data_IF_206456371989
#
_entry.id   IF_206456371989
#
_cell.length_a   1.000
_cell.length_b   1.000
_cell.length_c   1.000
_cell.angle_alpha   90.00
_cell.angle_beta   90.00
_cell.angle_gamma   90.00
#
_symmetry.space_group_name_H-M   'P 1'
#
loop_
_entity.id
_entity.type
_entity.pdbx_description
1 polymer ?
#
# COMPACT_ATOMS: atom_id res chain seq x y z
N UNK A 1 -4.70 -0.52 -10.98
CA UNK A 1 -4.74 -1.40 -10.87
C UNK A 1 -5.18 -1.87 -12.46
N UNK A 2 -5.73 -3.15 -12.66
CA UNK A 2 -6.27 -3.46 -13.89
C UNK A 2 -7.49 -2.66 -14.06
N UNK A 3 -8.11 -2.63 -13.34
CA UNK A 3 -9.22 -1.70 -13.14
C UNK A 3 -9.62 -0.37 -13.12
N UNK A 4 -8.62 0.61 -13.07
CA UNK A 4 -8.01 1.88 -12.71
C UNK A 4 -9.44 2.61 -11.20
N UNK A 5 -9.72 1.68 -10.78
CA UNK A 5 -9.99 2.08 -8.95
C UNK A 5 -8.65 2.41 -8.72
N UNK A 6 -9.31 3.77 -7.67
CA UNK A 6 -8.61 4.96 -7.05
C UNK A 6 -9.14 4.61 -5.43
N UNK A 7 -8.47 4.57 -4.58
CA UNK A 7 -8.76 5.49 -3.06
C UNK A 7 -8.34 6.01 -2.83
N UNK A 8 -9.10 6.92 -1.98
CA UNK A 8 -8.59 8.00 -1.25
C UNK A 8 -9.39 8.43 0.29
N UNK A 9 -9.76 7.37 0.50
CA UNK A 9 -10.38 7.02 1.89
C UNK A 9 -10.05 6.00 2.67
N UNK A 10 -9.63 6.08 3.92
CA UNK A 10 -9.37 5.48 4.86
C UNK A 10 -10.16 5.53 6.33
N UNK A 11 -10.71 4.20 6.57
CA UNK A 11 -11.79 3.50 7.30
C UNK A 11 -11.09 3.04 8.65
N UNK A 12 -10.54 3.70 9.51
CA UNK A 12 -10.05 2.77 10.73
C UNK A 12 -11.15 2.45 11.75
N UNK A 13 -10.77 0.71 11.79
CA UNK A 13 -10.98 -0.05 12.90
C UNK A 13 -12.69 -0.15 12.02
N UNK A 14 -13.41 -0.32 10.93
CA UNK A 14 -14.52 -0.13 10.12
C UNK A 14 -15.28 -1.03 10.99
N UNK A 15 -15.13 -2.50 11.11
CA UNK A 15 -16.33 -3.42 11.74
C UNK A 15 -16.03 -3.80 13.10
N UNK A 16 -15.36 -3.32 13.64
CA UNK A 16 -14.68 -3.79 15.05
C UNK A 16 -14.47 -5.06 15.42
N UNK A 17 -14.27 -5.36 16.66
CA UNK A 17 -13.82 -6.63 16.72
C UNK A 17 -14.80 -7.76 16.05
N UNK A 18 -13.74 -8.45 15.86
CA UNK A 18 -13.91 -9.59 15.00
C UNK A 18 -13.47 -11.03 15.17
N UNK A 19 -14.19 -12.04 15.22
CA UNK A 19 -13.80 -13.76 15.78
C UNK A 19 -13.00 -14.17 14.65
N UNK A 20 -12.33 -15.56 15.19
CA UNK A 20 -11.76 -16.20 14.66
C UNK A 20 -10.59 -15.75 13.76
N UNK A 21 -10.19 -16.29 12.20
CA UNK A 21 -8.77 -15.76 11.61
C UNK A 21 -9.01 -14.11 11.91
N UNK A 22 -9.98 -13.46 11.80
CA UNK A 22 -10.06 -12.09 11.77
C UNK A 22 -9.41 -11.43 12.83
N UNK A 23 -9.57 -12.18 14.52
CA UNK A 23 -9.38 -11.50 15.43
C UNK A 23 -8.77 -10.79 15.79
N UNK A 24 -9.06 -9.70 16.88
CA UNK A 24 -6.99 -8.77 17.58
C UNK A 24 -6.68 -7.79 16.64
N UNK A 25 -6.87 -7.74 15.31
CA UNK A 25 -5.90 -6.42 14.82
C UNK A 25 -7.42 -5.60 14.48
N UNK A 26 -7.24 -4.56 14.51
CA UNK A 26 -8.44 -3.66 14.15
C UNK A 26 -8.57 -3.46 12.74
N UNK A 27 -9.73 -3.33 12.08
CA UNK A 27 -10.52 -3.83 10.98
C UNK A 27 -10.16 -2.55 10.10
N UNK A 28 -9.14 -1.71 9.76
CA UNK A 28 -9.01 -0.87 8.81
C UNK A 28 -9.55 -1.65 7.42
N UNK A 29 -10.09 -0.29 6.75
CA UNK A 29 -10.45 -0.84 4.92
C UNK A 29 -10.18 0.43 4.42
N UNK A 30 -9.64 0.41 3.31
CA UNK A 30 -9.57 1.24 2.49
C UNK A 30 -11.08 1.38 1.83
N UNK A 31 -12.33 2.40 1.71
CA UNK A 31 -12.97 2.85 0.73
C UNK A 31 -12.54 3.39 -0.72
N UNK A 32 -13.29 2.13 -1.37
CA UNK A 32 -12.35 1.93 -3.23
C UNK A 32 -13.85 3.00 -4.43
N UNK A 33 -12.97 3.92 -4.75
CA UNK A 33 -14.16 4.09 -5.65
C UNK A 33 -13.54 3.59 -6.94
N UNK A 34 -14.96 3.09 -8.05
CA UNK A 34 -14.31 2.78 -9.41
C UNK A 34 -15.58 3.42 -10.24
N UNK A 35 -15.09 4.58 -11.02
CA UNK A 35 -15.80 5.26 -11.84
C UNK A 35 -15.35 4.60 -13.09
N UNK A 36 -16.44 3.81 -13.81
CA UNK A 36 -16.34 2.77 -14.60
C UNK A 36 -16.28 3.37 -16.10
N UNK A 37 -17.20 4.50 -16.22
CA UNK A 37 -17.24 5.80 -17.42
C UNK A 37 -16.08 6.59 -17.58
N UNK A 38 -15.27 7.09 -16.56
CA UNK A 38 -14.18 7.49 -16.93
C UNK A 38 -13.04 7.38 -17.81
N UNK A 39 -12.42 8.50 -18.60
CA UNK A 39 -11.13 8.46 -18.93
C UNK A 39 -9.94 7.48 -19.09
N UNK A 40 -9.63 7.40 -17.84
CA UNK A 40 -8.93 6.61 -16.97
C UNK A 40 -9.09 4.94 -17.19
N UNK A 41 -10.41 4.98 -17.08
CA UNK A 41 -11.10 3.60 -16.97
C UNK A 41 -10.80 2.71 -18.65
N UNK A 42 -11.72 3.39 -19.12
CA UNK A 42 -11.68 3.37 -20.67
C UNK A 42 -9.87 2.90 -21.41
N UNK A 43 -9.54 4.51 -20.86
CA UNK A 43 -7.56 4.00 -21.35
C UNK A 43 -7.22 2.97 -20.64
N UNK A 44 -7.50 2.11 -19.62
CA UNK A 44 -7.16 0.93 -19.17
C UNK A 44 -7.60 0.06 -19.55
N UNK A 45 -8.99 -0.45 -20.00
CA UNK A 45 -9.48 -1.22 -20.82
C UNK A 45 -9.32 -1.85 -21.96
N UNK A 46 -8.56 -0.63 -22.42
CA UNK A 46 -8.30 -0.76 -24.38
C UNK A 46 -6.73 -1.16 -24.40
N UNK A 47 -6.30 -1.08 -23.08
CA UNK A 47 -4.83 -1.08 -23.09
C UNK A 47 -4.11 -2.53 -22.57
N UNK A 48 -3.52 -3.03 -23.44
CA UNK A 48 -2.56 -3.91 -22.85
C UNK A 48 -0.90 -3.35 -22.45
N UNK A 49 -1.33 -2.99 -21.20
CA UNK A 49 -0.10 -1.98 -20.99
C UNK A 49 0.50 -3.12 -20.05
N UNK A 50 1.46 -3.35 -19.83
CA UNK A 50 1.99 -4.35 -18.68
C UNK A 50 1.86 -3.66 -17.25
N UNK A 51 2.19 -4.66 -16.19
CA UNK A 51 2.20 -3.20 -15.13
C UNK A 51 3.50 -3.05 -15.19
N UNK A 52 3.68 -1.64 -14.81
CA UNK A 52 4.82 -1.16 -14.46
C UNK A 52 5.41 -2.05 -13.36
N UNK A 53 6.48 -2.10 -13.60
CA UNK A 53 7.42 -2.93 -12.67
C UNK A 53 8.02 -2.01 -11.01
N UNK A 54 8.28 -2.63 -10.06
CA UNK A 54 9.21 -1.39 -9.27
C UNK A 54 10.31 -0.41 -10.02
N UNK A 55 11.45 -0.93 -10.64
CA UNK A 55 12.40 -0.07 -11.28
C UNK A 55 11.80 0.44 -12.11
N UNK A 56 10.53 0.81 -12.80
CA UNK A 56 10.39 1.48 -14.02
C UNK A 56 9.48 2.92 -13.24
N UNK A 57 8.72 2.56 -12.11
CA UNK A 57 8.22 3.18 -11.47
C UNK A 57 9.13 4.49 -10.15
N UNK A 58 10.13 3.84 -9.67
CA UNK A 58 11.58 4.13 -9.17
C UNK A 58 12.00 5.14 -10.60
N UNK A 59 12.51 5.00 -12.00
CA UNK A 59 13.36 5.74 -12.42
C UNK A 59 12.56 6.29 -13.48
N UNK A 60 10.94 6.09 -13.31
CA UNK A 60 10.21 7.35 -13.41
C UNK A 60 9.61 8.77 -11.93
N UNK A 61 10.41 8.51 -11.00
CA UNK A 61 10.34 9.26 -10.71
C UNK A 61 9.01 9.24 -9.00
N UNK A 62 8.60 8.10 -9.01
CA UNK A 62 8.32 7.63 -7.82
C UNK A 62 9.61 7.10 -6.14
N UNK A 63 8.77 7.90 -5.69
CA UNK A 63 9.47 7.71 -4.22
C UNK A 63 8.87 6.98 -3.25
N UNK A 64 9.79 5.87 -3.05
CA UNK A 64 9.73 4.82 -1.50
C UNK A 64 10.13 5.80 -0.53
N UNK A 65 8.92 5.77 0.12
CA UNK A 65 8.46 6.19 1.77
C UNK A 65 8.91 6.07 2.73
N UNK A 66 8.77 4.80 2.67
CA UNK A 66 8.60 3.22 4.12
C UNK A 66 9.32 2.43 3.65
N UNK A 67 10.43 2.28 2.95
CA UNK A 67 10.95 1.24 2.99
C UNK A 67 11.56 0.53 4.20
N UNK A 68 11.19 -1.08 3.86
CA UNK A 68 11.05 -2.43 4.76
C UNK A 68 12.31 -2.77 5.38
N UNK A 69 12.67 -3.13 6.42
CA UNK A 69 14.34 -3.71 6.59
C UNK A 69 13.78 -5.08 7.11
N UNK A 70 14.73 -5.87 7.60
CA UNK A 70 13.65 -7.54 7.82
C UNK A 70 14.57 -8.09 9.69
N UNK A 71 14.13 -8.24 10.63
CA UNK A 71 14.76 -8.87 11.49
C UNK A 71 15.30 -10.24 11.50
N UNK A 72 16.29 -10.15 12.24
CA UNK A 72 17.07 -11.51 12.77
C UNK A 72 16.00 -13.15 11.83
N UNK A 73 14.73 -13.32 11.79
CA UNK A 73 13.96 -14.06 12.02
C UNK A 73 13.14 -14.11 10.25
N UNK A 74 13.73 -13.04 9.65
CA UNK A 74 13.33 -12.80 8.37
C UNK A 74 12.12 -11.96 8.16
N UNK A 75 11.65 -11.46 9.04
CA UNK A 75 10.04 -10.59 9.29
C UNK A 75 10.42 -9.59 8.87
N UNK A 76 9.64 -8.62 7.75
CA UNK A 76 9.92 -7.37 7.64
C UNK A 76 9.35 -6.42 8.83
N UNK A 77 10.41 -5.51 8.69
CA UNK A 77 9.77 -4.36 9.66
C UNK A 77 9.59 -3.23 9.56
N UNK A 78 8.03 -2.29 9.96
CA UNK A 78 8.28 -1.32 9.25
C UNK A 78 9.37 -0.16 9.28
N UNK A 79 9.46 0.75 8.92
CA UNK A 79 10.21 1.74 8.27
C UNK A 79 10.23 2.94 9.72
N UNK A 80 11.38 2.61 10.52
CA UNK A 80 11.28 3.69 11.70
C UNK A 80 11.05 5.02 11.87
N UNK A 81 11.32 5.47 10.22
CA UNK A 81 11.07 6.90 9.74
C UNK A 81 10.85 7.03 8.29
N UNK A 82 9.88 8.04 8.00
CA UNK A 82 8.94 7.98 7.26
C UNK A 82 10.12 8.91 6.01
N UNK A 83 10.19 8.97 4.82
CA UNK A 83 10.70 9.72 4.04
C UNK A 83 9.56 10.99 3.83
N UNK A 84 9.63 12.26 4.49
CA UNK A 84 8.53 13.55 3.67
C UNK A 84 9.49 14.05 2.60
N UNK A 85 8.95 13.96 1.76
CA UNK A 85 9.38 14.39 0.45
C UNK A 85 8.17 15.15 -0.67
N UNK A 86 7.96 15.74 -1.44
CA UNK A 86 7.53 16.43 -2.61
C UNK A 86 7.66 15.97 -3.41
N UNK A 87 6.50 15.08 -4.17
CA UNK A 87 6.30 14.35 -5.43
C UNK A 87 5.26 13.97 -6.02
N UNK A 88 5.07 13.63 -7.28
CA UNK A 88 3.54 13.21 -7.58
C UNK A 88 3.33 12.19 -7.46
N UNK A 89 4.64 11.01 -6.79
CA UNK A 89 4.41 9.88 -7.11
C UNK A 89 4.66 9.05 -5.59
N UNK A 90 4.33 8.64 -5.23
CA UNK A 90 4.51 7.73 -3.67
C UNK A 90 4.51 6.41 -3.98
N UNK A 91 5.63 5.94 -3.19
CA UNK A 91 5.37 4.30 -3.07
C UNK A 91 5.12 4.14 -1.75
N UNK A 92 4.38 3.29 -1.08
CA UNK A 92 4.23 2.71 0.35
C UNK A 92 4.39 1.40 0.45
N UNK A 93 5.30 1.12 1.15
CA UNK A 93 5.29 -0.66 1.11
C UNK A 93 4.59 -1.06 2.03
N UNK A 94 3.66 -2.37 2.32
CA UNK A 94 3.19 -3.03 3.51
C UNK A 94 3.74 -4.70 3.00
N UNK A 95 3.09 -5.36 4.58
CA UNK A 95 3.55 -6.66 3.93
C UNK A 95 3.02 -7.53 3.41
N UNK A 96 3.75 -8.37 2.34
CA UNK A 96 3.16 -9.17 1.69
C UNK A 96 2.17 -10.37 2.14
N UNK A 97 2.85 -10.65 3.49
CA UNK A 97 1.92 -11.71 4.04
C UNK A 97 1.64 -11.27 6.09
N UNK A 98 0.83 -10.27 5.98
CA UNK A 98 0.33 -9.86 7.68
C UNK A 98 -0.31 -11.14 8.15
N UNK A 99 -0.96 -12.20 7.51
CA UNK A 99 -1.03 -13.37 8.07
C UNK A 99 -0.31 -13.85 8.91
N UNK A 100 1.07 -14.53 7.99
CA UNK A 100 2.28 -15.10 8.56
C UNK A 100 2.40 -14.28 9.83
N UNK A 101 3.09 -12.78 9.42
CA UNK A 101 3.47 -11.90 10.40
C UNK A 101 2.42 -11.99 11.70
N UNK A 102 1.47 -12.21 11.74
CA UNK A 102 0.36 -11.90 12.70
C UNK A 102 0.67 -13.50 13.65
N UNK A 103 0.37 -14.16 12.90
CA UNK A 103 0.85 -15.84 13.47
C UNK A 103 2.02 -16.21 14.49
N UNK A 104 3.09 -15.09 13.89
CA UNK A 104 4.37 -15.62 14.41
C UNK A 104 4.83 -14.93 15.49
N UNK A 105 4.26 -12.84 15.38
CA UNK A 105 4.50 -11.71 16.19
C UNK A 105 3.60 -10.82 16.11
N UNK A 106 2.42 -11.34 16.82
CA UNK A 106 0.83 -10.58 17.21
C UNK A 106 1.50 -8.56 17.64
N UNK A 107 2.50 -8.52 18.22
CA UNK A 107 3.06 -6.90 18.27
C UNK A 107 3.39 -6.29 16.94
N UNK A 108 3.74 -7.01 16.52
CA UNK A 108 4.79 -6.72 14.84
C UNK A 108 3.60 -6.02 13.95
N UNK A 109 2.31 -7.27 14.10
CA UNK A 109 1.41 -7.20 13.15
C UNK A 109 0.35 -5.73 13.28
N UNK A 110 0.63 -5.95 14.64
CA UNK A 110 0.11 -4.42 15.75
C UNK A 110 0.51 -3.08 14.93
N UNK A 111 1.50 -2.91 15.14
CA UNK A 111 2.80 -2.00 14.53
C UNK A 111 2.63 -1.80 13.36
N UNK A 112 2.36 -2.88 12.30
CA UNK A 112 2.20 -2.61 10.67
C UNK A 112 0.99 -2.19 10.65
N UNK A 113 -0.16 -2.42 11.50
CA UNK A 113 -1.37 -1.83 11.22
C UNK A 113 -1.23 -0.46 11.87
N UNK A 114 -0.47 -0.44 12.68
CA UNK A 114 -0.49 1.43 12.97
C UNK A 114 -0.02 2.04 12.23
N UNK A 115 1.16 1.20 11.41
CA UNK A 115 2.07 2.16 10.70
C UNK A 115 1.56 2.31 9.36
N UNK A 116 0.67 1.33 8.73
CA UNK A 116 0.21 1.63 7.52
C UNK A 116 -1.11 2.42 7.27
N UNK A 117 -2.18 2.76 8.70
CA UNK A 117 -3.00 3.32 8.90
C UNK A 117 -2.38 4.62 9.03
N UNK A 118 -1.45 5.42 9.49
CA UNK A 118 -0.74 6.45 9.59
C UNK A 118 -0.26 7.15 8.31
N UNK A 119 0.33 6.37 7.57
CA UNK A 119 0.72 6.57 6.38
C UNK A 119 -0.53 6.97 5.10
N UNK A 120 -1.51 6.08 5.21
CA UNK A 120 -2.16 6.28 4.45
C UNK A 120 -3.49 7.58 4.86
N UNK A 121 -3.79 7.75 5.95
CA UNK A 121 -4.47 8.71 6.80
C UNK A 121 -3.74 10.05 6.21
N UNK A 122 -2.33 9.78 6.60
CA UNK A 122 -1.49 11.63 6.11
C UNK A 122 -1.50 11.79 4.70
N UNK A 123 -0.95 10.51 3.91
CA UNK A 123 -1.00 10.95 2.41
C UNK A 123 -2.97 11.30 1.52
N UNK A 124 -3.56 10.87 2.09
CA UNK A 124 -4.91 11.10 1.89
C UNK A 124 -5.36 12.42 2.20
N UNK A 125 -4.67 13.14 3.21
CA UNK A 125 -5.04 13.93 3.66
C UNK A 125 -3.93 14.98 3.17
N UNK A 126 -2.91 14.87 2.24
CA UNK A 126 -2.06 15.95 1.61
C UNK A 126 -2.55 15.15 0.18
N UNK A 127 -3.44 15.19 -0.46
CA UNK A 127 -4.53 14.84 -1.64
C UNK A 127 -4.14 13.84 -2.41
N UNK A 128 -3.34 12.69 -1.93
CA UNK A 128 -2.66 11.41 -2.54
C UNK A 128 -3.88 10.62 -2.50
N UNK A 129 -3.61 9.77 -3.64
CA UNK A 129 -5.36 8.44 -3.78
C UNK A 129 -4.05 7.89 -4.35
N UNK A 130 -4.51 6.29 -3.43
CA UNK A 130 -3.82 4.97 -4.28
C UNK A 130 -4.28 4.83 -5.34
N UNK A 131 -3.37 4.09 -6.47
CA UNK A 131 -3.84 4.45 -7.94
C UNK A 131 -3.79 3.29 -8.36
N UNK A 132 -2.49 2.32 -7.95
CA UNK A 132 -1.62 1.12 -8.05
C UNK A 132 -1.78 0.24 -7.10
N UNK A 133 -1.24 -0.68 -7.32
CA UNK A 133 -0.56 -1.76 -6.67
C UNK A 133 0.56 -2.52 -7.61
N UNK A 134 1.72 -2.74 -6.79
CA UNK A 134 3.01 -3.35 -7.70
C UNK A 134 3.16 -4.52 -6.44
N UNK A 135 3.78 -5.55 -7.36
CA UNK A 135 4.76 -6.59 -6.65
C UNK A 135 5.86 -6.77 -7.14
N UNK A 136 7.10 -7.22 -6.65
CA UNK A 136 8.11 -7.22 -6.70
C UNK A 136 8.79 -8.55 -5.66
N UNK A 137 10.16 -8.87 -6.73
CA UNK A 137 10.98 -9.91 -6.19
C UNK A 137 12.12 -9.39 -5.53
N UNK A 138 12.68 -9.43 -4.35
CA UNK A 138 14.26 -9.02 -4.20
C UNK A 138 15.15 -10.08 -4.80
N UNK A 139 16.63 -9.69 -4.52
CA UNK A 139 17.47 -10.74 -5.27
C UNK A 139 17.62 -11.50 -4.30
N UNK A 140 17.29 -11.74 -3.06
CA UNK A 140 17.36 -13.16 -2.31
C UNK A 140 15.46 -14.16 -2.40
N UNK A 141 14.74 -13.51 -3.33
CA UNK A 141 13.51 -13.77 -3.72
C UNK A 141 12.11 -13.63 -2.60
N UNK A 142 12.85 -12.78 -2.15
CA UNK A 142 11.52 -11.45 -0.91
C UNK A 142 10.62 -11.47 -2.08
N UNK A 143 9.18 -11.60 -1.57
CA UNK A 143 7.78 -10.74 -1.83
C UNK A 143 7.81 -9.32 -0.98
N UNK A 144 7.91 -8.71 -2.30
CA UNK A 144 7.82 -7.18 -1.98
C UNK A 144 6.14 -6.65 -2.18
N UNK A 145 5.53 -5.94 -1.57
CA UNK A 145 3.88 -5.45 -1.83
C UNK A 145 4.28 -4.15 -1.88
N UNK A 146 3.75 -2.93 -2.75
CA UNK A 146 3.53 -1.74 -2.87
C UNK A 146 2.50 -0.97 -3.05
N UNK A 147 1.68 0.08 -2.33
CA UNK A 147 0.96 0.46 -2.97
C UNK A 147 1.36 1.82 -3.90
N UNK A 148 1.25 2.11 -5.00
CA UNK A 148 1.25 3.31 -5.76
C UNK A 148 0.36 4.15 -5.36
N UNK A 149 0.86 5.66 -4.94
CA UNK A 149 -0.23 6.70 -4.29
C UNK A 149 0.47 7.57 -5.26
N UNK A 150 -1.04 8.57 -6.21
CA UNK A 150 -0.71 9.93 -7.01
C UNK A 150 -1.47 10.76 -6.67
N UNK A 151 -0.27 12.43 -6.50
CA UNK A 151 -1.38 13.24 -6.30
C UNK A 151 -2.37 13.18 -7.15
N UNK A 152 -3.91 14.08 -6.75
CA UNK A 152 -4.80 14.04 -7.15
C UNK A 152 -4.69 15.97 -7.57
N UNK A 153 -4.47 16.99 -8.41
CA UNK A 153 -4.84 17.92 -9.13
C UNK A 153 -6.35 17.97 -9.27
N UNK A 154 -6.65 19.10 -7.61
CA UNK A 154 -8.02 19.56 -8.01
C UNK A 154 -8.48 20.17 -8.65
#
# INVERSE_FOLDING_TARGET
>A
GKLGAVCQRYLPNYYGELGGINAGLPTDRFEVDWWITTSRVKGRVNQVKRPLGLDALLGGGAILINAVTFNAVGLPLPAPNIAIQSGNLMLVEIPSDIRQIKAQDFDLADQWRNHTRFLFERLFADDYAVTDFVRDQDENGREHSYYLLTYQDA
#
